data_IF_864572827384
#
_entry.id   IF_864572827384
#
_cell.length_a   1.000
_cell.length_b   1.000
_cell.length_c   1.000
_cell.angle_alpha   90.00
_cell.angle_beta   90.00
_cell.angle_gamma   90.00
#
_symmetry.space_group_name_H-M   'P 1'
#
loop_
_entity.id
_entity.type
_entity.pdbx_description
1 polymer ?
#
# COMPACT_ATOMS: atom_id res chain seq x y z
N UNK A 1 -16.09 11.44 -1.50
CA UNK A 1 -14.56 11.12 -0.75
C UNK A 1 -14.60 9.79 -1.25
N UNK A 2 -13.46 9.19 -1.27
CA UNK A 2 -13.52 7.70 -1.11
C UNK A 2 -12.14 7.15 0.07
N UNK A 3 -13.04 6.64 1.14
CA UNK A 3 -12.66 5.81 1.72
C UNK A 3 -12.22 4.57 1.50
N UNK A 4 -11.24 4.34 2.22
CA UNK A 4 -10.50 2.72 1.89
C UNK A 4 -9.94 1.84 3.04
N UNK A 5 -10.67 1.24 3.28
CA UNK A 5 -10.77 -0.02 5.06
C UNK A 5 -9.80 -0.81 3.96
N UNK A 6 -8.61 -0.62 5.13
CA UNK A 6 -7.36 -1.17 5.01
C UNK A 6 -6.08 -1.56 6.12
N UNK A 7 -5.75 -2.59 5.84
CA UNK A 7 -4.04 -2.83 7.25
C UNK A 7 -3.04 -2.50 6.39
N UNK A 8 -2.33 -1.89 7.18
CA UNK A 8 -0.90 -1.66 6.96
C UNK A 8 -0.51 -3.59 6.08
N UNK A 9 -0.86 -4.65 7.14
CA UNK A 9 -0.17 -5.45 6.12
C UNK A 9 -1.07 -6.36 5.23
N UNK A 10 -2.33 -5.98 4.78
CA UNK A 10 -2.76 -6.02 3.77
C UNK A 10 -1.92 -6.76 2.19
N UNK A 11 -2.56 -7.85 2.25
CA UNK A 11 -1.72 -8.01 0.45
C UNK A 11 -2.21 -7.24 -0.60
N UNK A 12 -3.69 -6.86 -0.60
CA UNK A 12 -3.89 -6.34 -1.19
C UNK A 12 -4.01 -4.79 -2.18
N UNK A 13 -3.41 -3.66 -0.78
CA UNK A 13 -3.34 -2.66 -0.80
C UNK A 13 -2.02 -1.92 -1.16
N UNK A 14 -0.89 -2.86 -1.19
CA UNK A 14 0.46 -3.36 -1.98
C UNK A 14 -0.33 -2.93 -3.34
N UNK A 15 -0.77 -4.31 -3.90
CA UNK A 15 -1.36 -3.96 -5.30
C UNK A 15 -2.47 -2.61 -5.76
N UNK A 16 -2.87 -2.40 -4.62
CA UNK A 16 -4.26 -1.40 -5.00
C UNK A 16 -3.51 0.31 -5.05
N UNK A 17 -2.18 0.42 -5.55
CA UNK A 17 -1.32 1.81 -5.23
C UNK A 17 -1.09 2.41 -6.60
N UNK A 18 -0.99 0.68 -7.31
CA UNK A 18 -0.77 1.39 -8.89
C UNK A 18 -2.17 1.89 -9.37
N UNK A 19 -3.08 1.56 -9.12
CA UNK A 19 -4.62 1.84 -9.63
C UNK A 19 -4.59 3.42 -9.18
N UNK A 20 -4.66 3.43 -7.72
CA UNK A 20 -4.73 4.67 -6.95
C UNK A 20 -4.14 6.25 -7.83
N UNK A 21 -2.29 5.64 -8.05
CA UNK A 21 -2.12 6.51 -8.82
C UNK A 21 -2.05 6.99 -10.72
N UNK A 22 -3.10 5.28 -10.79
CA UNK A 22 -3.50 5.79 -12.13
C UNK A 22 -4.84 6.76 -11.79
N UNK A 23 -5.48 6.72 -11.02
CA UNK A 23 -6.31 7.41 -10.76
C UNK A 23 -6.48 9.46 -10.62
N UNK A 24 -5.14 9.10 -9.16
CA UNK A 24 -4.36 10.66 -9.14
C UNK A 24 -4.35 11.44 -10.29
N UNK A 25 -3.10 10.91 -11.13
CA UNK A 25 -3.22 11.19 -12.07
C UNK A 25 -3.84 11.87 -13.58
N UNK A 26 -5.12 11.10 -13.42
CA UNK A 26 -6.32 10.80 -14.41
C UNK A 26 -6.75 12.13 -14.46
N UNK A 27 -7.48 11.95 -13.11
CA UNK A 27 -8.38 12.59 -12.04
C UNK A 27 -7.81 13.73 -11.09
N UNK A 28 -8.05 15.16 -11.51
CA UNK A 28 -7.94 16.76 -10.78
C UNK A 28 -8.16 16.14 -9.39
N UNK A 29 -9.72 16.00 -9.49
CA UNK A 29 -10.52 16.07 -8.00
C UNK A 29 -10.56 14.89 -7.97
N UNK A 30 -9.37 13.47 -8.04
CA UNK A 30 -9.41 12.56 -7.26
C UNK A 30 -8.35 12.24 -5.95
N UNK A 31 -9.30 11.98 -5.07
CA UNK A 31 -9.02 12.22 -3.40
C UNK A 31 -9.32 10.82 -2.69
N UNK A 32 -8.66 10.41 -1.45
CA UNK A 32 -9.00 9.20 -1.17
C UNK A 32 -8.42 9.07 0.58
N UNK A 33 -9.13 8.50 1.46
CA UNK A 33 -8.36 8.44 2.98
C UNK A 33 -8.61 7.00 3.06
N UNK A 34 -7.44 6.65 3.92
CA UNK A 34 -7.06 5.31 4.38
C UNK A 34 -8.25 5.63 5.86
N UNK A 35 -8.45 3.81 5.89
CA UNK A 35 -8.67 3.61 7.23
C UNK A 35 -8.20 2.34 7.82
N UNK A 36 -8.13 2.57 9.03
CA UNK A 36 -7.17 1.32 9.56
C UNK A 36 -8.42 0.11 10.36
N UNK A 37 -8.53 -0.72 9.69
CA UNK A 37 -9.40 -1.54 9.50
C UNK A 37 -9.20 -2.75 10.94
N UNK A 38 -7.90 -2.67 10.84
CA UNK A 38 -7.42 -3.87 12.02
C UNK A 38 -7.05 -5.79 11.17
N UNK A 39 -6.64 -5.33 10.30
CA UNK A 39 -6.83 -7.44 9.88
C UNK A 39 -6.07 -8.70 10.99
N UNK A 40 -5.03 -7.93 11.55
CA UNK A 40 -4.09 -9.24 12.28
C UNK A 40 -4.59 -8.91 13.89
N UNK A 41 -5.27 -9.12 14.29
CA UNK A 41 -5.11 -9.01 15.78
C UNK A 41 -4.14 -10.01 16.31
N UNK A 42 -3.94 -11.33 16.10
CA UNK A 42 -3.18 -12.35 16.51
C UNK A 42 -2.81 -13.16 15.37
N UNK A 43 -1.36 -13.03 14.61
CA UNK A 43 -0.92 -14.16 13.94
C UNK A 43 -1.68 -15.55 13.87
N UNK A 44 -1.44 -15.99 15.14
CA UNK A 44 -1.75 -17.56 15.32
C UNK A 44 -3.32 -17.40 15.29
N UNK A 45 -4.39 -16.78 15.50
CA UNK A 45 -5.54 -16.98 14.77
C UNK A 45 -6.08 -17.51 13.32
N UNK A 46 -4.73 -17.49 12.09
CA UNK A 46 -4.70 -17.79 11.06
C UNK A 46 -4.22 -19.44 11.07
N UNK A 47 -3.76 -20.03 12.19
CA UNK A 47 -2.82 -20.99 12.33
C UNK A 47 -4.19 -22.24 13.04
N UNK A 48 -4.28 -23.58 12.33
CA UNK A 48 -5.29 -23.90 12.65
C UNK A 48 -4.52 -24.60 14.02
N UNK A 49 -5.33 -25.09 14.81
CA UNK A 49 -5.41 -24.89 16.30
C UNK A 49 -4.09 -26.21 16.92
N UNK A 50 -3.54 -26.87 15.79
CA UNK A 50 -3.10 -28.36 16.43
C UNK A 50 -1.61 -27.61 16.17
N UNK A 51 -1.35 -26.45 14.88
CA UNK A 51 -0.15 -25.79 14.91
C UNK A 51 0.10 -24.64 15.73
N UNK A 52 -0.64 -24.08 16.82
CA UNK A 52 -0.49 -23.00 17.34
C UNK A 52 0.62 -23.29 18.64
N UNK A 53 1.02 -24.28 18.45
CA UNK A 53 2.07 -24.86 19.69
C UNK A 53 3.91 -24.89 19.65
N UNK A 54 4.06 -25.54 17.66
CA UNK A 54 5.14 -25.65 17.50
C UNK A 54 5.40 -24.66 16.54
N UNK A 55 6.55 -23.99 15.94
CA UNK A 55 6.63 -23.43 14.99
C UNK A 55 5.39 -22.11 14.28
N UNK A 56 4.58 -21.89 15.16
CA UNK A 56 3.99 -20.83 15.29
C UNK A 56 4.24 -19.29 14.21
N UNK A 57 5.26 -19.18 14.68
CA UNK A 57 5.91 -17.80 14.02
C UNK A 57 6.17 -17.65 13.13
N UNK A 58 7.12 -19.25 12.56
CA UNK A 58 7.73 -19.40 11.20
C UNK A 58 6.50 -19.98 10.40
N UNK A 59 5.38 -20.33 10.72
CA UNK A 59 4.09 -20.58 9.77
C UNK A 59 3.79 -19.22 9.70
N UNK A 60 2.92 -18.46 10.94
CA UNK A 60 2.56 -17.15 10.39
C UNK A 60 3.27 -16.21 9.80
N UNK A 61 4.51 -16.21 9.46
CA UNK A 61 5.51 -15.57 8.51
C UNK A 61 4.90 -15.99 6.98
N UNK A 62 5.44 -17.11 6.85
CA UNK A 62 4.68 -18.31 5.93
C UNK A 62 3.65 -18.24 5.55
N UNK A 63 2.53 -17.86 6.18
CA UNK A 63 1.43 -17.84 5.64
C UNK A 63 0.56 -16.36 5.27
N UNK A 64 1.76 -14.93 5.82
CA UNK A 64 1.68 -13.60 4.98
C UNK A 64 1.97 -13.65 3.61
N UNK A 65 3.49 -14.60 3.31
CA UNK A 65 4.60 -14.49 2.57
C UNK A 65 3.25 -15.31 1.17
N UNK A 66 2.59 -16.38 1.68
CA UNK A 66 1.49 -17.12 0.57
C UNK A 66 0.66 -16.37 0.21
N UNK A 67 0.05 -14.98 1.19
CA UNK A 67 -1.00 -14.63 1.10
C UNK A 67 -0.58 -12.71 -0.22
N UNK A 68 0.40 -12.81 -0.07
CA UNK A 68 1.27 -11.40 -1.00
C UNK A 68 1.30 -12.39 -2.27
N UNK A 69 1.74 -13.79 -2.15
CA UNK A 69 2.07 -14.46 -3.74
C UNK A 69 0.73 -14.49 -4.09
N UNK A 70 -0.16 -14.82 -3.32
CA UNK A 70 -1.59 -15.39 -4.47
C UNK A 70 -1.89 -13.82 -4.80
N UNK A 71 -2.05 -12.74 -3.60
CA UNK A 71 -2.57 -11.52 -4.36
C UNK A 71 -1.42 -10.86 -5.86
N UNK A 72 -0.65 -11.07 -5.67
CA UNK A 72 0.42 -11.04 -6.67
C UNK A 72 0.07 -11.71 -8.48
N UNK A 73 -0.71 -12.81 -8.30
CA UNK A 73 -1.50 -13.48 -9.35
C UNK A 73 -2.59 -12.23 -9.96
N UNK A 74 -3.74 -11.92 -8.74
CA UNK A 74 -4.70 -10.59 -9.21
C UNK A 74 -4.05 -9.41 -9.26
N UNK A 75 -2.89 -8.85 -8.56
CA UNK A 75 -2.99 -7.88 -8.86
C UNK A 75 -1.92 -7.05 -10.13
N UNK A 76 -1.11 -8.27 -10.48
CA UNK A 76 0.29 -8.01 -10.93
C UNK A 76 1.69 -7.43 -10.44
N UNK A 77 1.33 -6.75 -9.29
CA UNK A 77 2.75 -6.10 -8.42
C UNK A 77 2.93 -7.57 -7.76
N UNK A 78 4.58 -7.25 -7.82
CA UNK A 78 4.90 -8.76 -7.40
C UNK A 78 5.11 -8.23 -5.40
N UNK A 79 5.05 -9.62 -5.41
CA UNK A 79 4.97 -9.43 -3.47
C UNK A 79 6.26 -9.90 -3.18
N UNK A 80 6.24 -10.46 -1.82
CA UNK A 80 8.00 -10.85 -0.77
C UNK A 80 8.64 -11.93 -2.06
N UNK A 81 9.73 -11.74 -2.13
CA UNK A 81 10.88 -12.80 -2.62
C UNK A 81 11.15 -14.13 -1.67
N UNK A 82 11.36 -14.08 -0.62
CA UNK A 82 11.52 -14.65 0.27
C UNK A 82 10.55 -14.52 1.77
N UNK A 83 10.21 -15.50 2.43
CA UNK A 83 9.20 -15.53 3.82
C UNK A 83 9.65 -14.56 4.42
N UNK A 84 9.03 -13.19 4.85
CA UNK A 84 9.47 -12.37 5.59
C UNK A 84 9.68 -12.59 6.88
N UNK A 85 10.34 -11.93 7.89
CA UNK A 85 10.63 -12.20 9.25
C UNK A 85 9.89 -10.41 9.94
N UNK A 86 8.83 -10.51 9.48
CA UNK A 86 7.92 -9.59 10.22
C UNK A 86 7.16 -9.78 11.50
N UNK A 87 6.78 -10.70 11.57
CA UNK A 87 6.13 -11.26 12.68
C UNK A 87 7.35 -11.83 13.76
N UNK A 88 7.44 -11.47 15.00
CA UNK A 88 7.82 -11.96 16.02
C UNK A 88 7.21 -12.29 17.39
N UNK A 89 8.02 -12.71 18.58
CA UNK A 89 7.80 -12.93 19.72
C UNK A 89 7.44 -11.87 20.27
N UNK A 90 7.63 -10.48 20.06
CA UNK A 90 7.07 -9.47 20.48
C UNK A 90 5.77 -8.54 19.54
N UNK A 91 5.89 -8.82 18.25
CA UNK A 91 5.06 -8.53 17.20
C UNK A 91 4.28 -9.62 16.87
N UNK A 92 3.17 -9.27 17.60
CA UNK A 92 2.17 -10.21 16.61
C UNK A 92 0.45 -10.13 16.01
N UNK A 93 0.65 -8.92 16.01
CA UNK A 93 -0.59 -7.91 15.40
C UNK A 93 -0.14 -7.08 14.55
N UNK A 94 -0.99 -6.52 13.71
CA UNK A 94 -0.48 -5.86 12.71
C UNK A 94 -1.31 -4.30 13.17
N UNK A 95 -1.40 -4.31 14.39
CA UNK A 95 -2.46 -3.12 15.29
C UNK A 95 -0.99 -1.90 15.15
N UNK A 96 0.07 -2.57 15.43
CA UNK A 96 1.23 -1.82 15.69
C UNK A 96 1.63 -0.56 14.22
N UNK A 97 1.64 -1.27 13.64
CA UNK A 97 1.82 -0.55 11.90
C UNK A 97 0.38 0.08 11.82
N UNK A 98 -0.53 -0.29 11.73
CA UNK A 98 -1.97 0.80 11.59
C UNK A 98 -1.74 1.78 12.60
N UNK A 99 -1.12 1.94 13.99
CA UNK A 99 -1.08 2.91 14.54
C UNK A 99 0.12 3.75 14.16
N UNK A 100 1.34 2.93 13.78
CA UNK A 100 2.29 4.25 12.70
C UNK A 100 2.02 4.96 12.02
N UNK A 101 0.53 4.40 11.62
CA UNK A 101 0.50 4.73 10.00
C UNK A 101 -0.81 6.17 10.12
N UNK A 102 -1.30 5.82 11.66
CA UNK A 102 -2.30 6.90 12.45
C UNK A 102 -1.19 8.08 12.90
N UNK A 103 -0.21 7.25 13.80
CA UNK A 103 0.85 8.89 13.92
C UNK A 103 1.28 9.31 13.07
N UNK A 104 1.48 9.02 11.93
CA UNK A 104 2.07 9.77 11.10
C UNK A 104 1.26 10.84 10.05
N UNK A 105 -0.27 10.36 10.16
CA UNK A 105 -0.95 10.90 9.54
C UNK A 105 -1.33 12.26 10.10
N UNK A 106 -1.26 12.09 11.77
CA UNK A 106 -1.80 13.48 12.36
C UNK A 106 -0.71 14.48 12.51
N UNK A 107 0.63 13.99 11.71
CA UNK A 107 1.43 14.91 12.03
C UNK A 107 1.71 15.56 10.24
N UNK A 108 1.16 14.86 9.09
CA UNK A 108 1.36 14.99 7.85
C UNK A 108 0.49 14.29 7.41
N UNK A 109 -0.50 14.77 7.29
CA UNK A 109 -2.47 14.30 6.51
C UNK A 109 -1.89 14.45 5.22
N UNK A 110 -1.05 15.29 4.59
CA UNK A 110 -1.09 15.18 2.83
C UNK A 110 0.15 14.08 2.58
N UNK A 111 1.17 14.16 3.62
CA UNK A 111 1.90 12.37 2.57
C UNK A 111 1.50 11.37 2.96
N UNK A 112 0.47 11.04 3.60
CA UNK A 112 -0.02 9.87 4.39
C UNK A 112 0.01 8.72 3.58
N UNK A 113 -0.48 9.24 2.35
CA UNK A 113 -0.37 7.86 0.76
C UNK A 113 0.96 7.30 0.56
N UNK A 114 1.98 8.80 0.75
CA UNK A 114 3.24 8.04 0.36
C UNK A 114 3.91 7.46 1.65
N UNK A 115 3.77 7.79 2.89
CA UNK A 115 3.80 7.06 4.26
C UNK A 115 3.85 5.65 3.97
N UNK A 116 2.53 5.14 3.99
CA UNK A 116 2.19 4.08 3.93
C UNK A 116 2.54 3.56 2.68
N UNK A 117 2.61 3.68 1.21
CA UNK A 117 3.20 3.05 0.47
C UNK A 117 5.17 2.95 0.97
N UNK A 118 5.68 3.63 1.16
CA UNK A 118 7.03 3.82 1.90
C UNK A 118 7.10 2.68 2.85
N UNK A 119 6.41 2.12 3.67
CA UNK A 119 6.56 1.28 4.59
C UNK A 119 6.32 0.35 4.14
N UNK A 120 5.61 -0.02 2.67
CA UNK A 120 5.30 -1.49 2.16
C UNK A 120 6.24 -1.26 1.64
N UNK A 121 7.40 -0.63 0.90
CA UNK A 121 8.29 -0.54 -0.01
C UNK A 121 9.59 -1.28 1.11
N UNK A 122 10.11 -0.25 2.04
CA UNK A 122 10.80 -1.18 2.99
C UNK A 122 10.74 -2.73 3.32
N UNK A 123 9.66 -3.28 3.45
CA UNK A 123 9.21 -4.49 3.90
C UNK A 123 9.30 -4.91 2.46
N UNK A 124 8.87 -4.82 1.81
CA UNK A 124 8.45 -5.90 0.56
C UNK A 124 9.75 -5.98 -0.31
N UNK A 125 10.37 -4.74 -0.96
CA UNK A 125 11.66 -4.74 -1.92
C UNK A 125 12.51 -4.63 -1.04
N UNK A 126 12.89 -4.12 0.20
CA UNK A 126 13.89 -3.91 1.16
C UNK A 126 14.23 -5.02 1.89
N UNK A 127 13.18 -5.87 2.28
CA UNK A 127 13.27 -7.25 3.51
C UNK A 127 13.17 -6.26 4.64
N UNK A 128 13.02 -5.19 5.44
CA UNK A 128 13.41 -4.84 6.30
C UNK A 128 11.86 -5.03 7.31
N UNK A 129 12.02 -5.18 8.48
CA UNK A 129 11.09 -5.42 9.60
C UNK A 129 10.62 -4.19 9.82
N UNK A 130 9.56 -3.57 9.50
CA UNK A 130 8.91 -2.61 9.34
C UNK A 130 8.09 -2.25 11.10
N UNK A 131 8.35 -3.49 12.21
CA UNK A 131 7.81 -3.15 13.58
C UNK A 131 9.05 -2.14 14.04
N UNK A 132 10.48 -2.26 13.49
CA UNK A 132 11.66 -1.70 14.45
C UNK A 132 11.96 -0.34 13.83
N UNK A 133 12.02 -0.03 15.45
CA UNK A 133 11.91 1.74 15.56
C UNK A 133 12.80 2.35 14.32
N UNK A 134 14.47 1.68 14.30
CA UNK A 134 14.96 2.43 13.04
C UNK A 134 14.76 2.56 12.40
N UNK A 135 13.87 1.06 11.71
CA UNK A 135 13.89 1.35 10.26
C UNK A 135 12.51 2.59 10.29
N UNK A 136 11.57 2.46 11.33
CA UNK A 136 10.62 3.83 11.09
C UNK A 136 11.19 4.76 11.29
N UNK A 137 12.41 5.69 11.98
CA UNK A 137 13.13 6.53 12.05
C UNK A 137 13.77 6.73 10.38
N UNK A 138 14.10 5.96 9.75
CA UNK A 138 14.35 6.43 8.64
C UNK A 138 13.63 6.49 7.69
N UNK A 139 12.48 5.96 7.47
CA UNK A 139 11.17 6.35 6.94
C UNK A 139 11.01 7.60 7.21
N UNK A 140 10.78 8.20 8.09
CA UNK A 140 10.41 9.47 9.08
C UNK A 140 11.24 10.78 8.49
N UNK A 141 12.73 10.29 8.73
CA UNK A 141 13.75 11.18 7.68
C UNK A 141 13.37 11.73 6.31
N UNK A 142 13.09 10.47 5.71
CA UNK A 142 12.22 11.26 4.52
C UNK A 142 11.31 12.09 4.03
N UNK A 143 10.61 11.71 5.17
CA UNK A 143 9.54 12.87 4.75
C UNK A 143 9.88 14.08 5.62
N UNK A 144 11.24 14.13 6.77
CA UNK A 144 11.14 15.03 7.27
C UNK A 144 10.43 15.60 8.57
N UNK A 145 9.86 14.30 8.87
CA UNK A 145 8.91 14.02 10.20
C UNK A 145 10.01 14.18 11.53
N UNK A 146 9.88 14.81 12.72
CA UNK A 146 10.27 14.43 14.33
C UNK A 146 10.12 13.13 14.51
N UNK A 147 10.81 12.49 14.99
CA UNK A 147 11.13 11.23 15.98
C UNK A 147 9.98 11.37 16.81
N UNK A 148 10.44 12.47 17.50
CA UNK A 148 9.88 12.07 19.59
C UNK A 148 8.39 12.60 18.82
N UNK A 149 7.90 13.44 17.94
CA UNK A 149 6.73 14.08 18.15
C UNK A 149 5.97 12.31 17.39
N UNK A 150 6.73 11.82 15.90
CA UNK A 150 6.28 10.65 15.71
C UNK A 150 5.90 9.71 17.17
N UNK A 151 6.76 9.60 18.03
CA UNK A 151 6.12 8.30 19.04
C UNK A 151 5.55 8.97 19.98
N UNK A 152 5.19 10.16 20.53
CA UNK A 152 4.16 10.62 20.85
C UNK A 152 2.82 10.54 20.37
N UNK A 153 2.67 10.64 19.05
CA UNK A 153 1.34 10.68 18.31
C UNK A 153 1.35 8.99 18.29
N UNK A 154 2.05 8.67 18.26
CA UNK A 154 1.83 6.83 18.55
C UNK A 154 1.43 5.85 19.28
N UNK A 155 2.25 6.78 20.74
CA UNK A 155 1.37 6.24 22.21
C UNK A 155 0.21 6.57 22.03
N UNK A 156 -0.22 7.85 21.70
CA UNK A 156 -1.96 8.30 22.09
C UNK A 156 -2.77 8.21 20.87
N UNK A 157 -2.39 7.27 19.58
CA UNK A 157 -3.15 6.65 18.56
C UNK A 157 -4.15 5.76 18.66
N UNK A 158 -4.39 5.12 20.26
CA UNK A 158 -4.90 4.01 20.26
C UNK A 158 -6.94 4.35 19.53
N UNK A 159 -7.19 5.55 20.80
CA UNK A 159 -8.33 6.08 20.81
C UNK A 159 -9.08 5.98 19.10
N UNK A 160 -8.03 6.94 18.48
CA UNK A 160 -7.80 7.00 16.76
C UNK A 160 -8.05 5.75 16.07
N UNK A 161 -7.22 4.58 16.22
CA UNK A 161 -6.90 3.59 15.95
C UNK A 161 -8.86 2.87 16.11
N UNK A 162 -9.28 3.00 16.99
CA UNK A 162 -10.74 2.29 17.99
C UNK A 162 -11.75 2.77 16.96
N UNK A 163 -11.43 4.09 16.84
CA UNK A 163 -12.55 4.78 16.10
C UNK A 163 -12.34 4.55 14.77
N UNK A 164 -11.76 4.93 14.03
CA UNK A 164 -11.42 3.62 12.98
C UNK A 164 -11.89 2.44 12.73
N UNK A 165 -11.60 1.43 13.40
CA UNK A 165 -12.43 -0.06 13.63
C UNK A 165 -13.65 0.05 13.81
N UNK A 166 -14.39 1.16 14.34
CA UNK A 166 -15.33 1.31 14.48
C UNK A 166 -16.67 1.75 13.49
N UNK A 167 -15.74 3.08 13.02
CA UNK A 167 -16.19 3.22 11.53
C UNK A 167 -16.10 1.83 10.51
N UNK A 168 -15.45 1.19 10.23
CA UNK A 168 -15.48 -0.20 9.51
C UNK A 168 -16.93 -1.11 9.68
N UNK A 169 -17.10 -1.13 11.41
CA UNK A 169 -18.14 -1.83 11.90
C UNK A 169 -19.53 -1.32 11.33
N UNK A 170 -19.75 0.24 11.89
CA UNK A 170 -20.74 1.41 10.94
C UNK A 170 -21.28 0.89 9.72
N UNK A 171 -20.21 0.87 8.91
CA UNK A 171 -20.35 0.90 7.74
C UNK A 171 -20.50 -0.89 6.64
N UNK A 172 -20.35 -1.92 8.33
CA UNK A 172 -20.94 -3.23 7.91
C UNK A 172 -19.26 -3.71 7.33
N UNK A 173 -18.04 -3.34 7.22
CA UNK A 173 -17.26 -3.55 6.43
C UNK A 173 -16.38 -5.11 7.20
N UNK A 174 -16.50 -6.16 6.43
CA UNK A 174 -16.28 -7.45 6.76
C UNK A 174 -15.05 -7.76 6.84
N UNK A 175 -14.94 -7.32 5.47
CA UNK A 175 -13.49 -7.61 4.29
C UNK A 175 -12.69 -6.84 4.15
N UNK A 176 -11.28 -6.85 4.07
CA UNK A 176 -10.14 -5.89 3.77
C UNK A 176 -9.66 -6.15 2.79
N UNK A 177 -9.60 -5.46 1.41
CA UNK A 177 -9.71 -4.08 1.57
C UNK A 177 -11.46 -3.75 1.22
N UNK A 178 -11.77 -2.66 1.95
CA UNK A 178 -13.01 -2.26 1.72
C UNK A 178 -12.98 -1.19 0.95
N UNK A 179 -14.34 -0.32 0.18
CA UNK A 179 -14.11 1.01 -0.57
C UNK A 179 -15.61 1.59 -0.35
N UNK A 180 -15.45 2.64 0.06
CA UNK A 180 -16.80 3.57 0.65
C UNK A 180 -16.91 4.71 -0.07
N UNK A 181 -17.95 5.15 -1.02
CA UNK A 181 -17.76 6.75 -1.33
C UNK A 181 -18.98 7.43 -0.16
N UNK A 182 -18.69 7.99 0.17
CA UNK A 182 -18.94 9.33 1.10
C UNK A 182 -20.81 9.77 0.60
N UNK A 183 -20.30 10.26 -0.83
CA UNK A 183 -21.48 10.93 -0.71
C UNK A 183 -22.89 10.20 -1.13
N UNK A 184 -23.22 8.84 -1.04
CA UNK A 184 -23.93 8.46 -1.59
C UNK A 184 -24.13 7.47 -0.92
N UNK A 185 -23.09 6.53 0.13
CA UNK A 185 -22.52 5.69 1.11
C UNK A 185 -22.86 4.07 0.32
N UNK A 186 -22.15 4.09 -0.76
CA UNK A 186 -22.03 2.81 -1.58
C UNK A 186 -20.35 2.23 -0.95
N UNK A 187 -20.81 1.45 -0.79
CA UNK A 187 -20.08 0.36 -0.61
C UNK A 187 -19.51 -0.90 -1.53
N UNK A 188 -18.20 -0.96 -1.92
CA UNK A 188 -17.49 -1.84 -2.47
C UNK A 188 -16.56 -2.67 -1.25
N UNK A 189 -16.83 -4.66 -1.17
CA UNK A 189 -15.95 -5.51 -0.32
C UNK A 189 -16.01 -6.52 -0.63
N UNK A 190 -14.69 -7.07 -0.35
CA UNK A 190 -14.88 -8.98 -0.93
C UNK A 190 -14.54 -8.78 -2.41
N UNK A 191 -13.86 -7.51 -3.21
CA UNK A 191 -13.25 -7.73 -4.65
C UNK A 191 -12.21 -7.70 -4.49
N UNK A 192 -11.38 -8.64 -5.26
CA UNK A 192 -9.98 -8.72 -5.87
C UNK A 192 -9.57 -8.71 -7.06
N UNK A 193 -10.51 -7.66 -7.37
CA UNK A 193 -11.02 -7.00 -9.31
C UNK A 193 -10.83 -5.97 -9.35
N UNK A 194 -9.36 -5.26 -10.31
CA UNK A 194 -8.90 -4.40 -10.13
C UNK A 194 -10.27 -3.41 -10.92
N UNK A 195 -10.47 -4.11 -12.43
CA UNK A 195 -11.59 -3.87 -13.37
C UNK A 195 -12.76 -3.39 -12.73
N UNK A 196 -13.24 -4.32 -11.79
CA UNK A 196 -14.81 -3.97 -11.09
C UNK A 196 -13.95 -3.05 -10.07
N UNK A 197 -13.04 -2.95 -9.49
CA UNK A 197 -13.02 -1.76 -8.49
C UNK A 197 -13.20 0.04 -9.37
N UNK A 198 -12.07 -0.18 -10.41
CA UNK A 198 -12.28 0.98 -11.28
C UNK A 198 -13.58 1.21 -11.97
N UNK A 199 -14.36 0.21 -12.35
CA UNK A 199 -16.13 0.59 -12.36
C UNK A 199 -16.41 1.47 -11.28
N UNK A 200 -16.45 0.46 -10.21
CA UNK A 200 -16.76 0.83 -8.91
C UNK A 200 -16.54 2.31 -8.76
N UNK A 201 -15.31 3.07 -9.03
CA UNK A 201 -14.82 4.17 -8.64
C UNK A 201 -15.35 5.69 -10.22
N UNK A 202 -15.82 4.96 -11.02
CA UNK A 202 -16.09 5.53 -11.98
C UNK A 202 -17.88 5.75 -12.00
N UNK A 203 -18.12 4.89 -11.53
CA UNK A 203 -19.88 5.50 -11.64
C UNK A 203 -20.20 5.78 -10.12
N UNK A 204 -19.17 6.21 -9.39
CA UNK A 204 -19.55 6.76 -7.98
C UNK A 204 -19.12 7.60 -7.42
N UNK A 205 -17.80 8.37 -8.14
CA UNK A 205 -17.17 9.58 -7.94
C UNK A 205 -17.17 10.83 -8.94
N UNK A 206 -17.70 11.61 -8.89
CA UNK A 206 -17.89 12.65 -10.00
C UNK A 206 -16.23 13.12 -10.04
N UNK A 207 -15.74 13.19 -10.88
CA UNK A 207 -14.24 12.83 -11.61
C UNK A 207 -13.87 13.78 -12.73
N UNK A 208 -12.95 14.49 -12.52
CA UNK A 208 -12.91 15.54 -13.61
C UNK A 208 -11.65 15.30 -13.98
N UNK A 209 -11.44 14.85 -15.51
CA UNK A 209 -10.05 14.77 -16.45
C UNK A 209 -9.22 15.85 -16.32
N UNK A 210 -8.05 15.07 -16.24
CA UNK A 210 -7.44 16.31 -16.50
C UNK A 210 -7.11 16.36 -18.05
N UNK A 211 -6.85 17.41 -18.25
CA UNK A 211 -6.21 18.06 -19.60
C UNK A 211 -4.85 17.71 -20.10
N UNK A 212 -4.31 16.55 -20.74
CA UNK A 212 -3.02 16.34 -20.71
C UNK A 212 -3.15 16.37 -22.12
N UNK A 213 -1.82 17.37 -22.41
CA UNK A 213 -1.94 16.87 -24.32
C UNK A 213 -0.25 16.41 -24.18
N UNK A 214 0.00 15.75 -23.15
CA UNK A 214 1.41 14.90 -23.43
C UNK A 214 1.24 13.67 -24.18
N UNK A 215 2.50 13.01 -25.07
CA UNK A 215 2.66 12.00 -25.25
C UNK A 215 2.97 10.96 -24.22
N UNK A 216 2.54 9.36 -24.94
CA UNK A 216 2.90 8.42 -23.59
C UNK A 216 4.15 8.37 -23.30
N UNK A 217 5.12 8.70 -23.72
CA UNK A 217 6.57 8.56 -23.29
C UNK A 217 6.80 10.13 -22.15
N UNK A 218 6.16 11.23 -22.61
CA UNK A 218 6.21 12.10 -21.40
C UNK A 218 5.80 11.89 -19.88
N UNK A 219 4.23 11.34 -20.49
CA UNK A 219 3.68 10.46 -19.12
C UNK A 219 4.08 9.43 -18.25
N UNK A 220 4.79 8.63 -18.79
CA UNK A 220 5.52 7.40 -18.38
C UNK A 220 6.92 8.42 -17.51
N UNK A 221 7.41 9.42 -18.30
CA UNK A 221 8.93 10.02 -17.44
C UNK A 221 8.06 10.93 -16.25
N UNK A 222 6.87 11.32 -16.39
CA UNK A 222 6.77 12.24 -15.27
C UNK A 222 6.47 11.17 -14.29
N UNK A 223 5.72 9.86 -14.64
CA UNK A 223 5.40 9.03 -13.54
C UNK A 223 6.28 8.86 -12.47
N UNK A 224 7.66 8.22 -13.45
CA UNK A 224 8.92 7.94 -13.02
C UNK A 224 9.90 9.23 -11.78
N UNK A 225 9.76 10.53 -12.20
CA UNK A 225 9.87 11.62 -11.97
C UNK A 225 9.01 12.44 -10.46
N UNK A 226 7.45 11.42 -10.69
CA UNK A 226 6.82 12.14 -9.33
C UNK A 226 6.62 11.37 -8.39
N UNK A 227 7.24 10.13 -8.66
CA UNK A 227 7.29 9.01 -7.14
C UNK A 227 8.53 8.40 -7.23
N UNK A 228 9.23 7.93 -5.64
CA UNK A 228 10.48 7.80 -5.18
C UNK A 228 11.17 6.83 -5.27
N UNK A 229 10.17 5.94 -5.92
CA UNK A 229 10.05 4.52 -6.49
C UNK A 229 9.10 4.28 -7.09
N UNK A 230 9.45 3.47 -8.51
CA UNK A 230 8.57 3.17 -9.52
C UNK A 230 9.05 1.35 -9.83
N UNK A 231 8.25 0.65 -9.65
CA UNK A 231 8.76 -0.65 -10.13
C UNK A 231 8.43 -0.83 -11.40
N UNK A 232 9.10 -1.25 -12.41
CA UNK A 232 8.44 -2.19 -13.96
C UNK A 232 7.26 -2.61 -13.71
N UNK A 233 6.70 -3.77 -13.20
CA UNK A 233 5.66 -3.65 -13.24
C UNK A 233 4.20 -2.85 -13.18
N UNK A 234 4.61 -1.50 -12.09
CA UNK A 234 3.49 -0.37 -12.23
C UNK A 234 3.05 -0.10 -13.62
N UNK A 235 4.00 -0.22 -14.29
CA UNK A 235 3.71 1.02 -15.90
C UNK A 235 2.50 0.34 -16.88
N UNK A 236 3.38 -1.38 -16.66
CA UNK A 236 2.06 -1.93 -17.27
C UNK A 236 0.33 -2.09 -16.80
N UNK A 237 0.13 -1.66 -15.25
CA UNK A 237 -1.16 -1.25 -14.67
C UNK A 237 -1.44 -0.38 -14.98
N UNK A 238 -0.59 1.32 -14.46
CA UNK A 238 -1.27 2.36 -14.73
C UNK A 238 -1.21 2.93 -16.47
N UNK A 239 -0.45 2.39 -17.18
CA UNK A 239 -0.45 2.52 -18.69
C UNK A 239 -0.59 1.80 -19.64
N UNK A 240 -0.90 0.64 -19.02
CA UNK A 240 -1.85 -0.18 -20.05
C UNK A 240 0.10 -1.02 -21.50
N UNK A 241 0.84 -0.56 -21.26
CA UNK A 241 1.74 -0.26 -22.93
C UNK A 241 3.15 -0.45 -22.00
N UNK A 242 3.65 -1.81 -22.45
CA UNK A 242 4.71 -1.91 -21.94
C UNK A 242 5.76 -1.98 -23.16
N UNK A 243 5.14 -1.79 -24.42
CA UNK A 243 6.60 -1.18 -25.38
C UNK A 243 6.77 -0.29 -25.51
N UNK A 244 6.42 0.63 -24.87
CA UNK A 244 7.18 2.10 -24.72
C UNK A 244 8.21 2.51 -23.57
N UNK A 245 8.06 1.79 -22.72
CA UNK A 245 8.86 1.63 -21.79
C UNK A 245 10.26 1.29 -21.97
N UNK A 246 9.78 -0.51 -22.50
CA UNK A 246 11.21 -0.85 -23.54
C UNK A 246 11.95 -0.14 -24.59
N UNK A 247 11.22 0.74 -24.93
CA UNK A 247 11.78 1.22 -26.32
C UNK A 247 12.70 2.99 -25.38
N UNK A 248 11.78 3.32 -24.30
CA UNK A 248 12.47 4.20 -23.26
C UNK A 248 13.90 3.90 -22.42
N UNK A 249 13.59 2.48 -22.23
CA UNK A 249 14.89 1.83 -21.96
C UNK A 249 16.35 1.71 -23.15
N UNK A 250 15.78 1.29 -24.17
CA UNK A 250 16.73 0.99 -25.30
C UNK A 250 17.39 2.42 -25.69
N UNK A 251 16.66 3.43 -25.64
CA UNK A 251 17.16 4.94 -25.68
C UNK A 251 17.65 5.54 -25.08
N UNK A 252 18.11 4.73 -23.42
CA UNK A 252 18.54 5.23 -22.46
C UNK A 252 18.10 6.56 -21.74
N UNK A 253 16.69 6.71 -21.74
CA UNK A 253 16.01 7.91 -21.01
C UNK A 253 15.31 7.09 -19.73
N UNK A 254 15.69 5.57 -19.81
CA UNK A 254 15.09 5.15 -18.43
C UNK A 254 16.16 3.72 -18.21
N UNK A 255 16.18 4.17 -17.07
CA UNK A 255 17.43 2.41 -16.78
C UNK A 255 16.78 2.19 -15.71
N UNK A 256 16.83 0.87 -16.05
CA UNK A 256 16.54 -0.13 -14.53
C UNK A 256 17.41 -0.48 -13.67
N UNK A 257 17.21 -0.63 -12.66
CA UNK A 257 18.07 -1.19 -11.43
C UNK A 257 17.16 -2.23 -10.60
N UNK A 258 18.07 -3.16 -10.28
CA UNK A 258 17.47 -4.09 -10.18
C UNK A 258 18.08 -4.28 -8.33
N UNK A 259 17.25 -4.06 -7.10
CA UNK A 259 17.28 -4.36 -6.05
C UNK A 259 16.17 -5.36 -5.24
N UNK A 260 17.21 -6.33 -4.82
CA UNK A 260 15.93 -7.80 -4.31
C UNK A 260 15.81 -8.55 -5.87
N UNK A 261 15.60 -8.26 -6.53
CA UNK A 261 15.21 -9.20 -7.47
C UNK A 261 14.14 -8.46 -8.26
N UNK A 262 13.71 -6.97 -7.86
CA UNK A 262 12.99 -6.20 -8.36
C UNK A 262 13.30 -4.97 -8.82
N UNK A 263 12.79 -4.98 -10.41
CA UNK A 263 12.92 -4.05 -11.34
C UNK A 263 12.59 -3.02 -11.11
N UNK A 264 13.33 -2.04 -10.89
CA UNK A 264 12.89 -0.39 -10.48
C UNK A 264 13.19 0.71 -11.27
N UNK A 265 12.67 1.74 -11.86
CA UNK A 265 13.15 2.35 -12.64
C UNK A 265 13.34 3.81 -12.64
N UNK A 266 14.53 4.30 -13.14
CA UNK A 266 15.17 5.46 -12.60
C UNK A 266 15.40 6.36 -13.82
N UNK A 267 15.88 7.47 -13.90
CA UNK A 267 15.66 8.25 -14.38
C UNK A 267 17.21 9.03 -14.86
N UNK A 268 18.34 8.30 -13.91
CA UNK A 268 19.57 8.45 -13.55
C UNK A 268 20.55 7.56 -13.75
N UNK A 269 21.41 7.12 -14.95
CA UNK A 269 21.71 5.58 -15.20
C UNK A 269 23.44 5.57 -13.91
#
# INVERSE_FOLDING_TARGET
MLKIFTDVLDPFLWGLFPLLRKFERKYKNFSYQFVMGGLIGNYEEFLPKNFREKNSLELGNKILYDMYRATATITKMPGFKSVPELFTEDYKSSYPLDKYFLAFKEIDEENSSAYMRKILEEAIIFGKNIYELDVEREILKSFKVDFDEFVFNYENSHDIFLAHRMEAFDYRIKKLPGFLITENNRVLQNIMDFGRIEEFFLENLDLEEREENLSQEEKILNYIRTYDLVLKDEIKIVFGEENKLEELVKNKKVFVKVINDFKILDLKG
#
